data_IF_474847930751
#
_entry.id   IF_474847930751
#
_cell.length_a   1.000
_cell.length_b   1.000
_cell.length_c   1.000
_cell.angle_alpha   90.00
_cell.angle_beta   90.00
_cell.angle_gamma   90.00
#
_symmetry.space_group_name_H-M   'P 1'
#
loop_
_entity.id
_entity.type
_entity.pdbx_description
1 polymer ?
#
# COMPACT_ATOMS: atom_id res chain seq x y z
N UNK A 1 14.60 -6.09 -3.88
CA UNK A 1 14.75 -4.66 -3.86
C UNK A 1 13.19 -3.95 -4.10
N UNK A 2 12.81 -3.41 -3.48
CA UNK A 2 11.47 -3.02 -3.85
C UNK A 2 11.32 -1.90 -4.64
N UNK A 3 10.30 -1.89 -5.63
CA UNK A 3 9.86 -1.19 -6.80
C UNK A 3 9.66 0.59 -5.86
N UNK A 4 9.48 1.78 -6.39
CA UNK A 4 9.32 2.75 -5.98
C UNK A 4 8.41 3.69 -5.07
N UNK A 5 8.42 4.17 -4.05
CA UNK A 5 6.73 4.38 -3.64
C UNK A 5 5.91 4.24 -4.45
N UNK A 6 6.04 5.32 -5.17
CA UNK A 6 5.18 5.94 -6.01
C UNK A 6 4.59 4.44 -7.05
N UNK A 7 5.38 3.16 -7.64
CA UNK A 7 5.30 2.51 -8.50
C UNK A 7 4.11 1.34 -7.42
N UNK A 8 4.56 1.36 -6.23
CA UNK A 8 4.24 0.68 -5.12
C UNK A 8 3.16 0.79 -4.88
N UNK A 9 2.63 2.13 -4.47
CA UNK A 9 1.17 2.89 -3.65
C UNK A 9 0.28 2.83 -5.35
N UNK A 10 0.41 2.63 -6.54
CA UNK A 10 -0.24 2.63 -7.61
C UNK A 10 -0.78 1.37 -7.46
N UNK A 11 -0.27 -0.05 -7.65
CA UNK A 11 -0.37 -1.11 -7.81
C UNK A 11 -1.26 -1.30 -6.14
N UNK A 12 -0.82 -0.82 -4.85
CA UNK A 12 -2.04 -0.80 -3.92
C UNK A 12 -3.23 -0.52 -4.03
N UNK A 13 -3.47 0.87 -4.69
CA UNK A 13 -4.45 1.65 -5.04
C UNK A 13 -5.32 0.62 -5.96
N UNK A 14 -4.63 -0.05 -6.89
CA UNK A 14 -5.16 -1.50 -7.55
C UNK A 14 -5.95 -2.25 -6.67
N UNK A 15 -5.90 -2.57 -5.51
CA UNK A 15 -6.51 -3.39 -4.77
C UNK A 15 -7.46 -3.10 -4.68
N UNK A 16 -8.10 -1.80 -4.34
CA UNK A 16 -8.86 -1.09 -3.58
C UNK A 16 -9.47 -1.57 -2.17
N UNK A 17 -8.51 -1.68 -1.55
CA UNK A 17 -8.30 -2.26 0.01
C UNK A 17 -8.77 -1.18 0.83
N UNK A 18 -9.79 -1.48 1.77
CA UNK A 18 -10.40 -0.49 2.56
C UNK A 18 -9.80 -0.14 3.84
N UNK A 19 -8.92 -0.45 4.06
CA UNK A 19 -7.85 -0.23 5.43
C UNK A 19 -7.00 -0.86 5.86
N UNK A 20 -6.35 -0.51 6.73
CA UNK A 20 -4.91 -1.59 6.94
C UNK A 20 -5.19 -3.23 7.63
N UNK A 21 -6.05 -3.28 7.56
CA UNK A 21 -6.88 -5.10 8.18
C UNK A 21 -6.47 -5.64 6.68
N UNK A 22 -6.81 -5.16 5.86
CA UNK A 22 -7.67 -5.99 4.65
C UNK A 22 -5.83 -5.75 3.74
N UNK A 23 -4.88 -4.88 4.40
CA UNK A 23 -3.29 -4.82 3.84
C UNK A 23 -2.97 -5.69 4.46
N UNK A 24 -3.24 -6.05 5.73
CA UNK A 24 -2.54 -7.25 6.06
C UNK A 24 -2.96 -8.79 5.77
N UNK A 25 -4.49 -8.75 5.93
CA UNK A 25 -4.81 -9.91 5.61
C UNK A 25 -4.11 -10.15 3.84
N UNK A 26 -4.16 -9.29 3.10
CA UNK A 26 -3.84 -9.26 1.62
C UNK A 26 -2.29 -9.84 1.54
N UNK A 27 -1.33 -9.85 2.72
CA UNK A 27 0.28 -9.19 2.93
C UNK A 27 0.35 -11.00 2.98
N UNK A 28 -0.18 -11.69 4.25
CA UNK A 28 -0.40 -12.57 4.39
C UNK A 28 -0.89 -13.98 3.52
N UNK A 29 -1.92 -13.12 2.93
CA UNK A 29 -2.14 -14.35 1.44
C UNK A 29 -1.05 -15.10 0.51
N UNK A 30 0.32 -14.29 0.72
CA UNK A 30 1.00 -14.59 -0.29
C UNK A 30 0.56 -14.42 -1.72
N UNK A 31 -0.63 -13.51 -2.18
CA UNK A 31 -0.90 -12.60 -2.85
C UNK A 31 -0.16 -11.41 -3.52
N UNK A 32 0.59 -10.85 -2.64
CA UNK A 32 1.41 -9.96 -2.47
C UNK A 32 2.58 -9.91 -3.00
N UNK A 33 3.13 -9.43 -4.04
CA UNK A 33 4.38 -9.63 -5.19
C UNK A 33 5.73 -9.16 -3.78
N UNK A 34 6.87 -10.03 -4.35
CA UNK A 34 8.00 -9.50 -3.53
C UNK A 34 8.54 -8.44 -3.81
N UNK A 35 8.31 -7.67 -4.92
CA UNK A 35 8.18 -6.34 -4.73
C UNK A 35 7.84 -5.12 -4.19
N UNK A 36 6.51 -5.54 -2.79
CA UNK A 36 6.03 -4.90 -2.42
C UNK A 36 6.98 -5.18 -1.22
N UNK A 37 6.77 -3.68 -0.42
CA UNK A 37 7.15 -4.41 0.73
C UNK A 37 6.11 -4.52 2.23
N UNK A 38 5.45 -5.26 3.07
CA UNK A 38 5.24 -5.52 3.86
C UNK A 38 4.98 -4.48 4.87
N UNK A 39 5.27 -3.62 5.57
CA UNK A 39 5.48 -2.55 5.97
C UNK A 39 6.46 -1.39 5.27
N UNK A 40 5.30 -0.70 4.16
CA UNK A 40 5.69 0.46 3.71
C UNK A 40 6.21 1.65 4.32
N UNK A 41 5.73 1.65 5.73
CA UNK A 41 6.51 3.27 6.17
C UNK A 41 8.10 3.03 6.34
N UNK A 42 8.47 1.84 6.96
CA UNK A 42 9.71 1.60 6.98
C UNK A 42 10.84 1.63 5.43
N UNK A 43 10.52 0.77 4.85
CA UNK A 43 10.63 0.36 3.35
C UNK A 43 10.75 2.05 2.89
N UNK A 44 10.17 3.05 2.88
CA UNK A 44 9.47 4.26 2.23
C UNK A 44 9.80 5.43 3.11
N UNK A 45 10.34 5.02 3.97
CA UNK A 45 10.13 6.01 5.48
C UNK A 45 11.58 7.77 4.77
N UNK A 46 12.45 7.03 4.05
CA UNK A 46 12.75 8.53 2.94
C UNK A 46 12.69 8.45 1.49
N UNK A 47 12.05 7.57 1.19
CA UNK A 47 11.61 7.77 -0.44
C UNK A 47 10.04 7.99 -0.46
N UNK A 48 9.93 9.07 0.77
CA UNK A 48 8.25 9.84 0.06
C UNK A 48 7.18 9.00 0.52
N UNK A 49 7.30 8.13 1.47
CA UNK A 49 6.15 7.70 2.88
C UNK A 49 5.53 8.90 3.27
N UNK A 50 4.42 8.74 3.23
CA UNK A 50 3.67 9.90 4.09
C UNK A 50 2.63 9.50 5.08
N UNK A 51 1.65 8.36 4.34
CA UNK A 51 0.32 8.23 5.72
C UNK A 51 0.20 6.59 4.98
N UNK A 52 -0.87 5.74 5.94
CA UNK A 52 -1.59 4.63 5.38
C UNK A 52 -3.13 4.82 4.73
N UNK A 53 -3.24 6.09 4.74
CA UNK A 53 -4.27 6.76 3.89
C UNK A 53 -3.63 7.11 2.54
N UNK A 54 -2.36 7.84 2.55
CA UNK A 54 -1.94 7.40 0.78
C UNK A 54 -1.80 6.52 0.43
N UNK A 55 -1.16 5.99 1.05
CA UNK A 55 -0.73 4.19 0.55
C UNK A 55 -1.82 3.35 0.09
N UNK A 56 -2.74 3.26 1.01
CA UNK A 56 -3.83 2.37 0.71
C UNK A 56 -4.93 2.90 -0.40
N UNK A 57 -4.85 4.48 -0.89
CA UNK A 57 -5.93 4.95 -1.22
C UNK A 57 -7.27 4.73 -0.47
N UNK A 58 -7.30 5.17 0.70
CA UNK A 58 -8.71 4.89 1.46
C UNK A 58 -8.99 6.31 2.56
N UNK A 59 -8.91 7.40 1.32
CA UNK A 59 -9.69 8.76 1.35
C UNK A 59 -10.69 8.52 1.05
N UNK A 60 -12.09 9.33 2.00
CA UNK A 60 -12.66 9.26 1.84
C UNK A 60 -13.59 10.03 0.76
N UNK A 61 -14.21 9.63 -0.31
CA UNK A 61 -14.47 9.48 -1.56
C UNK A 61 -15.67 8.70 -1.92
N UNK A 62 -16.35 8.77 -1.07
CA UNK A 62 -18.06 8.69 -1.82
C UNK A 62 -17.83 9.32 -3.15
N UNK A 63 -17.47 8.18 -4.33
CA UNK A 63 -17.86 8.39 -5.35
C UNK A 63 -19.56 7.92 -5.34
N UNK A 64 -20.66 9.05 -5.68
CA UNK A 64 -21.49 9.12 -6.04
C UNK A 64 -21.46 9.66 -7.61
#
# INVERSE_FOLDING_TARGET
MFRSYKEARKFVHSLKLKGLKEWYQYCKSGKKPDDIPTHPRDAYLNDGWIDWINWLGTGYSDQG
#
